data_IF_778883221423
#
_entry.id   IF_778883221423
#
_cell.length_a   1.000
_cell.length_b   1.000
_cell.length_c   1.000
_cell.angle_alpha   90.00
_cell.angle_beta   90.00
_cell.angle_gamma   90.00
#
_symmetry.space_group_name_H-M   'P 1'
#
loop_
_entity.id
_entity.type
_entity.pdbx_description
1 polymer ?
#
# COMPACT_ATOMS: atom_id res chain seq x y z
N UNK A 1 -3.80 18.18 8.96
CA UNK A 1 -5.17 17.62 9.47
C UNK A 1 -5.12 16.34 8.15
N UNK A 2 -5.12 15.16 8.37
CA UNK A 2 -5.16 14.45 7.28
C UNK A 2 -6.83 13.98 6.96
N UNK A 3 -6.79 13.76 5.14
CA UNK A 3 -8.44 13.79 4.48
C UNK A 3 -9.12 12.49 5.12
N UNK A 4 -8.26 11.04 5.13
CA UNK A 4 -8.30 10.36 5.56
C UNK A 4 -8.95 10.62 7.28
N UNK A 5 -9.70 10.07 7.93
CA UNK A 5 -9.65 9.70 9.40
C UNK A 5 -10.09 8.49 9.66
N UNK A 6 -9.19 7.27 10.31
CA UNK A 6 -9.69 6.02 10.37
C UNK A 6 -10.92 6.22 11.41
N UNK A 7 -11.23 6.61 12.29
CA UNK A 7 -12.13 6.74 13.40
C UNK A 7 -13.31 7.34 12.71
N UNK A 8 -13.66 8.18 12.27
CA UNK A 8 -14.15 8.41 11.57
C UNK A 8 -15.34 7.86 10.48
N UNK A 9 -14.13 7.23 9.62
CA UNK A 9 -14.69 6.10 8.97
C UNK A 9 -15.25 5.21 9.42
N UNK A 10 -14.69 4.14 10.40
CA UNK A 10 -15.58 3.36 11.24
C UNK A 10 -16.74 3.83 11.69
N UNK A 11 -16.65 5.45 12.24
CA UNK A 11 -18.14 5.76 12.57
C UNK A 11 -19.35 5.65 11.31
N UNK A 12 -18.77 6.36 10.53
CA UNK A 12 -19.66 6.00 8.95
C UNK A 12 -20.23 4.53 9.10
N UNK A 13 -18.94 3.46 9.21
CA UNK A 13 -19.07 2.47 9.19
C UNK A 13 -20.26 2.09 10.20
N UNK A 14 -20.19 2.30 11.20
CA UNK A 14 -21.35 1.60 11.56
C UNK A 14 -22.82 2.07 11.68
N UNK A 15 -22.77 3.46 10.54
CA UNK A 15 -23.80 3.94 10.27
C UNK A 15 -24.80 3.13 9.18
N UNK A 16 -23.86 2.93 8.29
CA UNK A 16 -24.40 2.30 7.47
C UNK A 16 -24.45 0.69 7.27
N UNK A 17 -25.81 0.25 6.76
CA UNK A 17 -26.26 -1.04 6.97
C UNK A 17 -25.72 -2.62 6.86
N UNK A 18 -25.40 -1.82 5.34
CA UNK A 18 -24.43 -3.11 4.84
C UNK A 18 -22.70 -3.53 5.52
N UNK A 19 -22.76 -2.00 6.11
CA UNK A 19 -20.78 -2.04 6.74
C UNK A 19 -21.29 -2.02 8.03
N UNK A 20 -22.53 -2.01 8.50
CA UNK A 20 -22.26 -2.34 10.16
C UNK A 20 -22.25 -3.22 10.31
N UNK A 21 -22.66 -4.65 10.02
CA UNK A 21 -22.61 -6.48 9.67
C UNK A 21 -21.37 -6.53 10.20
N UNK A 22 -20.10 -6.12 9.24
CA UNK A 22 -18.83 -5.85 9.04
C UNK A 22 -17.99 -5.89 10.37
N UNK A 23 -18.55 -4.21 10.63
CA UNK A 23 -18.06 -3.96 12.35
C UNK A 23 -18.22 -4.71 13.74
N UNK A 24 -19.64 -4.64 13.84
CA UNK A 24 -19.83 -5.68 14.87
C UNK A 24 -19.58 -7.08 14.76
N UNK A 25 -19.29 -7.87 13.47
CA UNK A 25 -18.56 -9.04 13.34
C UNK A 25 -17.32 -9.05 13.66
N UNK A 26 -16.82 -8.07 13.17
CA UNK A 26 -15.29 -7.81 14.07
C UNK A 26 -15.36 -7.94 15.03
N UNK A 27 -15.89 -6.74 15.89
CA UNK A 27 -15.69 -6.21 16.93
C UNK A 27 -16.19 -7.65 18.60
N UNK A 28 -17.12 -8.31 17.97
CA UNK A 28 -17.27 -9.84 18.35
C UNK A 28 -16.55 -10.71 18.49
N UNK A 29 -15.46 -10.73 17.35
CA UNK A 29 -14.44 -11.70 17.24
C UNK A 29 -12.83 -10.80 18.21
N UNK A 30 -12.53 -9.81 17.91
CA UNK A 30 -11.41 -8.83 18.41
C UNK A 30 -11.32 -7.88 18.93
N UNK A 31 -13.07 -7.40 19.89
CA UNK A 31 -13.30 -6.44 20.36
C UNK A 31 -13.49 -5.02 19.33
N UNK A 32 -13.16 -3.98 20.72
CA UNK A 32 -14.04 -2.70 19.78
C UNK A 32 -12.83 -1.75 19.18
N UNK A 33 -13.44 -1.42 17.99
CA UNK A 33 -12.30 -0.76 17.67
C UNK A 33 -12.53 0.35 17.57
N UNK A 34 -10.98 1.10 18.16
CA UNK A 34 -10.85 2.04 18.74
C UNK A 34 -9.58 2.31 18.34
N UNK A 35 -9.08 3.97 18.64
CA UNK A 35 -7.31 4.26 18.75
C UNK A 35 -6.76 4.11 17.49
N UNK A 36 -6.13 4.54 16.73
CA UNK A 36 -5.24 4.15 15.58
C UNK A 36 -5.37 3.23 15.15
N UNK A 37 -5.29 3.52 13.49
CA UNK A 37 -5.22 2.10 13.06
C UNK A 37 -3.76 1.44 13.16
N UNK A 38 -2.90 1.71 13.49
CA UNK A 38 -1.47 1.89 13.74
C UNK A 38 -1.62 0.80 14.94
N UNK A 39 -2.46 0.67 15.91
CA UNK A 39 -2.67 -0.15 16.96
C UNK A 39 -3.58 -1.53 16.48
N UNK A 40 -3.81 -1.42 15.68
CA UNK A 40 -5.01 -1.95 15.51
C UNK A 40 -4.47 -3.68 15.15
N UNK A 41 -4.47 -4.74 15.76
CA UNK A 41 -4.08 -6.29 15.73
C UNK A 41 -4.46 -6.39 14.23
N UNK A 42 -4.69 -5.79 13.38
CA UNK A 42 -4.63 -6.37 11.74
C UNK A 42 -3.67 -5.60 11.36
N UNK A 43 -3.53 -4.78 11.34
CA UNK A 43 -2.11 -3.67 11.38
C UNK A 43 -1.04 -3.97 11.36
N UNK A 44 -0.73 -4.79 12.94
CA UNK A 44 0.62 -5.13 13.76
C UNK A 44 0.82 -6.51 13.49
N UNK A 45 -0.08 -7.25 13.13
CA UNK A 45 0.19 -8.84 12.63
C UNK A 45 0.41 -8.75 11.41
N UNK A 46 0.14 -7.89 10.40
CA UNK A 46 0.39 -7.75 8.77
C UNK A 46 0.94 -6.95 7.97
N UNK A 47 0.07 -6.09 7.84
CA UNK A 47 0.39 -4.21 7.33
C UNK A 47 1.68 -4.24 7.94
N UNK A 48 2.27 -4.35 8.99
CA UNK A 48 3.27 -3.44 9.64
C UNK A 48 4.39 -4.27 9.39
N UNK A 49 4.77 -5.65 7.91
CA UNK A 49 5.70 -6.13 7.85
C UNK A 49 6.13 -6.12 6.62
N UNK A 50 5.09 -4.71 6.19
CA UNK A 50 5.89 -3.99 4.58
C UNK A 50 6.57 -2.75 5.03
N UNK A 51 7.72 -3.19 4.78
CA UNK A 51 8.48 -1.68 4.41
C UNK A 51 8.08 -0.37 3.58
N UNK A 52 8.52 0.78 4.37
CA UNK A 52 7.92 1.86 3.37
C UNK A 52 8.73 1.89 2.28
N UNK A 53 8.11 2.17 1.46
CA UNK A 53 9.60 2.64 0.06
C UNK A 53 9.04 4.19 -0.40
N UNK A 54 9.33 5.62 -0.27
CA UNK A 54 8.95 6.75 -0.77
C UNK A 54 8.58 6.32 -2.39
N UNK A 55 7.59 6.77 -2.67
CA UNK A 55 7.33 7.02 -4.52
C UNK A 55 6.85 8.53 -4.73
N UNK A 56 6.50 8.43 -5.71
CA UNK A 56 5.89 9.49 -6.62
C UNK A 56 4.17 9.82 -5.86
N UNK A 57 4.11 10.86 -5.14
CA UNK A 57 2.72 11.16 -4.90
C UNK A 57 1.85 12.58 -5.54
N UNK A 58 1.13 13.01 -5.41
CA UNK A 58 0.45 14.18 -6.31
C UNK A 58 0.71 15.10 -5.10
N UNK A 59 1.50 16.13 -5.83
CA UNK A 59 2.36 17.42 -5.22
C UNK A 59 1.39 18.07 -4.29
N UNK A 60 0.15 18.17 -4.86
CA UNK A 60 -0.96 19.08 -4.54
C UNK A 60 -2.09 18.12 -3.01
N UNK A 61 -1.37 17.23 -2.69
CA UNK A 61 -1.70 15.91 -2.09
C UNK A 61 -1.11 15.41 -0.55
N UNK A 62 0.59 15.97 -1.13
CA UNK A 62 1.52 15.45 -0.45
C UNK A 62 1.26 15.15 1.02
N UNK A 63 0.89 16.38 1.58
CA UNK A 63 0.09 16.77 3.52
C UNK A 63 -1.12 16.06 3.37
N UNK A 64 -1.70 15.62 2.75
CA UNK A 64 -3.12 15.04 3.08
C UNK A 64 -3.17 13.93 3.02
N UNK A 65 -2.20 12.84 2.90
CA UNK A 65 -2.59 11.53 3.19
C UNK A 65 -1.39 10.95 3.97
N UNK A 66 -1.46 9.92 4.73
CA UNK A 66 -0.50 8.94 5.04
C UNK A 66 0.15 8.14 4.10
N UNK A 67 0.97 8.24 3.30
CA UNK A 67 1.39 7.91 2.00
C UNK A 67 2.15 5.97 2.55
N UNK A 68 2.47 6.08 3.86
CA UNK A 68 3.31 4.99 4.38
C UNK A 68 1.82 3.85 4.19
N UNK A 69 1.16 4.45 4.91
CA UNK A 69 -0.17 3.76 5.34
C UNK A 69 -1.06 3.39 4.02
N UNK A 70 -1.10 4.10 2.94
CA UNK A 70 -1.22 3.62 1.46
C UNK A 70 -0.98 3.05 1.19
N UNK A 71 0.51 2.82 1.01
CA UNK A 71 1.33 1.78 0.20
C UNK A 71 1.06 0.17 0.83
N UNK A 72 1.05 0.42 2.07
CA UNK A 72 1.22 -0.67 3.35
C UNK A 72 -0.30 -1.32 2.99
N UNK A 73 -1.44 -0.50 3.20
CA UNK A 73 -3.13 -0.96 2.49
C UNK A 73 -2.70 -1.98 0.96
N UNK A 74 -2.34 -0.86 0.04
CA UNK A 74 -2.00 -1.32 -1.49
C UNK A 74 -1.37 -2.73 -1.24
N UNK A 75 -0.10 -2.64 -0.86
CA UNK A 75 0.36 -4.09 -0.52
C UNK A 75 -0.08 -5.15 -0.17
N UNK A 76 -0.60 -5.14 0.57
CA UNK A 76 -1.86 -5.88 1.56
C UNK A 76 -2.98 -6.12 1.27
N UNK A 77 -3.49 -5.91 -0.04
CA UNK A 77 -4.13 -5.71 -0.36
C UNK A 77 -4.79 -7.50 -0.92
N UNK A 78 -6.22 -7.84 -0.96
CA UNK A 78 -6.35 -8.96 -2.25
C UNK A 78 -6.72 -8.74 -3.23
N UNK A 79 -7.83 -7.37 -3.44
CA UNK A 79 -8.13 -7.03 -4.56
C UNK A 79 -7.74 -6.56 -5.60
N UNK A 80 -6.47 -6.19 -5.32
CA UNK A 80 -5.51 -5.11 -6.39
C UNK A 80 -4.36 -5.85 -6.02
N UNK A 81 -3.86 -5.81 -7.67
CA UNK A 81 -2.49 -5.99 -7.65
C UNK A 81 -1.87 -4.85 -7.60
N UNK A 82 -0.42 -4.83 -7.52
CA UNK A 82 0.46 -3.78 -7.65
C UNK A 82 1.78 -3.65 -8.55
N UNK A 83 2.45 -2.84 -8.95
CA UNK A 83 4.11 -2.02 -9.34
C UNK A 83 4.62 -1.29 -8.62
N UNK A 84 5.65 -1.51 -8.32
CA UNK A 84 6.74 -0.60 -8.19
C UNK A 84 7.63 0.36 -8.96
N UNK A 85 7.77 0.59 -10.02
CA UNK A 85 9.29 1.06 -10.77
C UNK A 85 9.64 2.44 -11.09
N UNK A 86 11.04 2.23 -10.91
CA UNK A 86 11.71 3.68 -10.96
C UNK A 86 11.42 4.41 -12.30
N UNK A 87 11.13 5.70 -12.54
CA UNK A 87 11.03 6.48 -13.44
C UNK A 87 12.87 7.47 -13.55
N UNK A 88 13.19 6.53 -14.35
CA UNK A 88 14.10 7.81 -14.87
C UNK A 88 14.35 8.62 -15.39
N UNK A 89 12.73 9.55 -15.69
CA UNK A 89 13.04 10.37 -16.20
C UNK A 89 13.16 11.98 -15.32
N UNK A 90 12.17 11.09 -14.01
CA UNK A 90 11.74 11.62 -12.81
C UNK A 90 12.83 11.47 -11.28
N UNK A 91 13.52 10.49 -11.74
CA UNK A 91 14.29 9.97 -10.90
C UNK A 91 13.77 9.78 -9.18
N UNK A 92 12.42 8.96 -9.39
CA UNK A 92 11.36 8.78 -8.21
C UNK A 92 10.67 7.14 -8.76
N UNK A 93 10.11 6.55 -7.74
CA UNK A 93 9.89 5.31 -7.83
C UNK A 93 8.04 6.10 -8.06
N UNK A 94 7.26 5.17 -8.95
CA UNK A 94 6.00 5.61 -9.47
C UNK A 94 5.45 3.83 -8.73
N UNK A 95 4.13 4.11 -8.09
CA UNK A 95 3.01 2.74 -7.10
C UNK A 95 1.92 2.69 -8.70
N UNK A 96 1.99 1.97 -8.91
CA UNK A 96 0.72 1.57 -10.00
C UNK A 96 -0.06 0.51 -9.14
N UNK A 97 -1.25 0.64 -9.07
CA UNK A 97 -2.34 -0.14 -8.51
C UNK A 97 -3.16 -1.03 -9.98
N UNK A 98 -3.34 -2.33 -9.88
CA UNK A 98 -4.00 -2.86 -10.93
C UNK A 98 -5.04 -3.74 -10.22
N UNK A 99 -6.81 -3.68 -11.12
CA UNK A 99 -7.51 -4.01 -10.71
C UNK A 99 -8.03 -4.79 -11.72
N UNK A 100 -8.90 -5.99 -11.59
CA UNK A 100 -9.82 -7.08 -12.20
C UNK A 100 -10.75 -6.90 -11.97
N UNK A 101 -11.78 -6.66 -13.54
CA UNK A 101 -12.94 -6.78 -13.45
C UNK A 101 -13.63 -7.53 -13.98
N UNK A 102 -13.62 -8.95 -14.15
CA UNK A 102 -13.77 -9.75 -14.89
C UNK A 102 -12.87 -9.94 -16.10
N UNK A 103 -12.99 -9.65 -17.47
CA UNK A 103 -12.00 -9.81 -18.39
C UNK A 103 -11.02 -8.00 -18.53
N UNK A 104 -11.73 -7.23 -17.75
CA UNK A 104 -11.09 -5.96 -18.06
C UNK A 104 -9.60 -5.83 -16.83
N UNK A 105 -8.63 -5.13 -17.16
CA UNK A 105 -7.94 -4.78 -16.59
C UNK A 105 -8.01 -2.91 -16.36
N UNK A 106 -7.78 -2.81 -14.95
CA UNK A 106 -7.28 -1.22 -15.18
C UNK A 106 -6.40 -0.90 -14.01
N UNK A 107 -5.19 -0.08 -14.89
CA UNK A 107 -4.21 0.16 -14.60
C UNK A 107 -4.18 1.53 -13.60
N UNK A 108 -4.05 1.65 -12.30
CA UNK A 108 -4.01 3.72 -12.92
C UNK A 108 -2.62 3.74 -11.23
N UNK A 109 -1.90 5.25 -11.73
CA UNK A 109 -0.78 5.72 -11.44
C UNK A 109 -1.50 6.37 -10.14
N UNK A 110 -0.35 5.98 -9.09
CA UNK A 110 -1.44 6.91 -7.81
C UNK A 110 -1.06 8.25 -7.57
N UNK A 111 0.14 8.80 -7.95
CA UNK A 111 0.54 10.28 -8.27
C UNK A 111 -0.60 10.85 -9.08
N UNK A 112 -1.54 10.51 -10.31
CA UNK A 112 -2.31 10.67 -10.95
C UNK A 112 -3.62 11.05 -10.60
N UNK A 113 -3.64 10.36 -9.09
CA UNK A 113 -5.02 9.94 -8.39
C UNK A 113 -5.64 11.38 -7.88
N UNK A 114 -6.89 11.35 -7.91
CA UNK A 114 -7.59 12.86 -7.36
C UNK A 114 -8.03 12.73 -5.83
N UNK A 115 -7.56 13.46 -5.14
CA UNK A 115 -7.97 13.26 -3.11
C UNK A 115 -9.64 12.16 -3.39
N UNK A 116 -10.50 12.31 -3.73
CA UNK A 116 -11.53 11.35 -3.68
C UNK A 116 -11.47 10.05 -3.72
N UNK A 117 -10.39 9.68 -5.26
CA UNK A 117 -9.89 8.79 -5.09
C UNK A 117 -9.01 8.09 -4.64
N UNK A 118 -8.42 8.45 -4.01
CA UNK A 118 -7.25 8.42 -2.97
C UNK A 118 -7.94 7.91 -1.20
N UNK A 119 -8.98 9.10 -1.18
CA UNK A 119 -9.60 8.40 -0.02
C UNK A 119 -10.69 6.91 -0.46
N UNK A 120 -11.24 6.88 -1.44
CA UNK A 120 -11.79 5.82 -1.42
C UNK A 120 -10.78 4.81 -1.43
N UNK A 121 -9.72 4.38 -1.75
CA UNK A 121 -9.05 3.15 -1.62
C UNK A 121 -8.53 2.73 -0.35
N UNK A 122 -8.62 4.31 0.93
CA UNK A 122 -8.59 3.63 1.95
C UNK A 122 -9.65 3.41 2.61
N UNK A 123 -10.76 3.48 2.07
CA UNK A 123 -11.83 3.33 2.32
C UNK A 123 -12.41 1.64 2.26
N UNK A 124 -12.12 1.21 0.65
CA UNK A 124 -11.85 0.12 0.47
C UNK A 124 -10.80 -1.04 0.91
N UNK A 125 -9.56 -0.78 1.53
CA UNK A 125 -8.43 -1.41 1.24
C UNK A 125 -8.82 -1.81 3.11
N UNK A 126 -9.33 -0.72 3.97
CA UNK A 126 -9.25 -0.80 5.31
C UNK A 126 -10.89 -2.01 5.48
N UNK A 127 -11.93 -1.50 5.17
CA UNK A 127 -13.08 -2.58 4.68
C UNK A 127 -12.65 -3.97 4.37
N UNK A 128 -11.85 -4.19 3.41
CA UNK A 128 -11.11 -5.71 3.08
C UNK A 128 -10.78 -6.34 4.05
N UNK A 129 -9.36 -5.66 4.91
CA UNK A 129 -8.79 -6.24 6.17
C UNK A 129 -9.46 -6.61 6.78
N UNK A 130 -10.67 -6.08 7.43
CA UNK A 130 -11.62 -6.09 8.13
C UNK A 130 -12.31 -7.84 7.89
N UNK A 131 -12.95 -7.79 6.31
CA UNK A 131 -13.48 -8.38 5.98
C UNK A 131 -12.14 -10.05 6.07
N UNK A 132 -11.16 -9.89 5.79
CA UNK A 132 -10.30 -11.26 5.65
C UNK A 132 -9.82 -11.50 7.32
N UNK A 133 -9.78 -10.67 8.26
CA UNK A 133 -9.78 -11.26 9.61
C UNK A 133 -10.61 -11.70 10.07
N UNK A 134 -11.73 -11.36 10.00
CA UNK A 134 -13.03 -12.24 10.13
C UNK A 134 -13.20 -13.28 9.89
N UNK A 135 -13.52 -13.61 8.34
CA UNK A 135 -13.22 -14.93 7.59
C UNK A 135 -12.32 -15.94 8.36
N UNK A 136 -10.71 -14.96 8.32
CA UNK A 136 -9.94 -16.07 9.02
C UNK A 136 -10.35 -16.40 10.63
N UNK A 137 -10.70 -15.22 11.77
CA UNK A 137 -11.34 -15.64 12.90
C UNK A 137 -12.54 -16.72 12.84
N UNK A 138 -12.87 -17.25 11.53
CA UNK A 138 -14.27 -18.00 11.78
C UNK A 138 -13.79 -19.71 11.25
N UNK A 139 -12.09 -19.69 11.27
CA UNK A 139 -11.70 -20.72 10.03
C UNK A 139 -11.91 -21.31 8.60
N UNK A 140 -13.37 -20.15 8.05
CA UNK A 140 -13.39 -20.52 7.18
C UNK A 140 -12.63 -20.54 5.56
N UNK A 141 -11.17 -19.51 5.97
CA UNK A 141 -10.66 -19.28 5.27
C UNK A 141 -8.87 -19.04 5.70
N UNK A 142 -8.77 -19.72 6.36
CA UNK A 142 -7.75 -19.23 7.40
C UNK A 142 -6.70 -19.82 6.41
N UNK A 143 -6.62 -20.65 5.81
CA UNK A 143 -5.30 -21.09 5.07
C UNK A 143 -5.04 -20.32 3.76
N UNK A 144 -6.17 -20.30 3.44
CA UNK A 144 -5.70 -19.77 1.87
C UNK A 144 -5.13 -17.91 1.98
N UNK A 145 -5.86 -17.13 3.34
CA UNK A 145 -5.59 -16.78 3.69
C UNK A 145 -3.93 -15.84 3.88
N UNK A 146 -3.90 -16.68 4.93
CA UNK A 146 -2.14 -16.67 5.31
C UNK A 146 -0.79 -17.07 4.05
N UNK A 147 -1.71 -17.66 3.25
CA UNK A 147 -1.02 -18.41 2.06
C UNK A 147 -0.39 -17.30 1.22
N UNK A 148 -2.16 -16.32 0.88
CA UNK A 148 -1.94 -15.28 0.02
C UNK A 148 -1.01 -13.96 0.68
N UNK A 149 -0.82 -13.83 2.06
CA UNK A 149 -0.65 -12.81 2.79
C UNK A 149 0.82 -13.28 2.85
N UNK A 150 1.49 -14.34 2.58
CA UNK A 150 2.65 -14.75 2.49
C UNK A 150 3.51 -14.40 1.21
N UNK A 151 2.49 -14.79 0.18
CA UNK A 151 3.00 -14.41 -1.07
C UNK A 151 3.25 -12.96 -1.34
N UNK A 152 1.95 -12.18 -0.67
CA UNK A 152 2.16 -10.43 -1.18
C UNK A 152 3.58 -9.96 -0.19
N UNK A 153 4.25 -11.01 0.39
CA UNK A 153 5.26 -10.45 1.44
C UNK A 153 6.40 -10.99 0.94
N UNK A 154 6.50 -11.62 0.39
CA UNK A 154 7.20 -12.39 -1.11
C UNK A 154 7.44 -11.80 -2.21
N UNK A 155 6.51 -11.03 -2.24
CA UNK A 155 6.65 -10.49 -3.53
C UNK A 155 7.33 -8.92 -3.26
N UNK A 156 6.52 -8.53 -2.23
CA UNK A 156 7.53 -7.18 -1.93
C UNK A 156 9.08 -7.34 -1.46
N UNK A 157 9.19 -8.45 -0.60
CA UNK A 157 10.78 -8.93 -0.98
C UNK A 157 11.44 -8.76 -2.16
N UNK A 158 10.73 -9.30 -2.45
CA UNK A 158 11.63 -9.72 -4.04
C UNK A 158 11.96 -8.27 -4.89
N UNK A 159 11.00 -7.55 -4.70
CA UNK A 159 11.34 -6.03 -5.14
C UNK A 159 12.30 -5.35 -5.09
N UNK A 160 12.15 -4.89 -2.92
CA UNK A 160 13.29 -4.21 -2.61
C UNK A 160 14.35 -4.67 -2.90
N UNK A 161 14.69 -6.07 -3.48
CA UNK A 161 16.13 -6.76 -3.51
C UNK A 161 16.29 -6.68 -4.80
N UNK A 162 15.78 -5.99 -5.69
CA UNK A 162 15.53 -5.31 -7.16
C UNK A 162 16.25 -4.14 -7.15
N UNK A 163 15.96 -3.50 -6.16
CA UNK A 163 15.85 -1.75 -6.00
C UNK A 163 17.32 -1.79 -5.95
N UNK A 164 17.30 -2.18 -4.99
CA UNK A 164 19.19 -1.99 -4.23
C UNK A 164 19.79 -2.39 -5.64
N UNK A 165 19.68 -3.43 -6.11
CA UNK A 165 20.26 -3.80 -7.64
C UNK A 165 20.61 -2.60 -8.47
N UNK A 166 19.34 -1.89 -8.70
CA UNK A 166 18.87 -0.97 -9.73
C UNK A 166 20.01 0.22 -9.11
N UNK A 167 19.46 0.94 -7.75
CA UNK A 167 20.06 1.48 -6.88
C UNK A 167 21.82 1.56 -7.36
N UNK A 168 22.31 0.41 -6.90
CA UNK A 168 23.91 0.36 -7.35
C UNK A 168 24.77 0.59 -8.55
N UNK A 169 23.34 0.06 -9.47
CA UNK A 169 23.85 0.53 -10.59
C UNK A 169 23.93 1.88 -11.54
N UNK A 170 23.06 2.59 -10.89
CA UNK A 170 23.10 3.71 -11.19
C UNK A 170 24.27 4.63 -10.42
N UNK A 171 24.15 4.42 -9.17
CA UNK A 171 25.62 4.88 -8.63
C UNK A 171 27.29 4.59 -9.05
N UNK A 172 27.48 3.31 -9.32
CA UNK A 172 28.55 2.96 -10.12
C UNK A 172 28.41 3.54 -12.04
N UNK A 173 27.77 3.82 -12.39
CA UNK A 173 27.71 4.80 -13.41
C UNK A 173 27.54 6.21 -13.21
N UNK A 174 27.27 6.57 -12.63
CA UNK A 174 27.16 8.11 -12.14
C UNK A 174 28.64 8.43 -11.73
N UNK A 175 29.26 7.35 -11.06
CA UNK A 175 30.91 7.60 -10.40
C UNK A 175 31.97 7.78 -12.21
N UNK A 176 31.77 6.53 -12.51
CA UNK A 176 31.93 6.15 -14.16
C UNK A 176 32.32 7.57 -14.82
N UNK A 177 30.82 8.02 -14.83
CA UNK A 177 30.84 9.54 -15.94
C UNK A 177 31.37 10.49 -15.43
N UNK A 178 31.47 10.60 -14.00
CA UNK A 178 32.11 12.00 -12.82
C UNK A 178 33.77 11.82 -13.48
N UNK A 179 34.27 10.34 -13.08
CA UNK A 179 35.72 9.94 -13.43
C UNK A 179 36.31 10.35 -14.72
N UNK A 180 35.66 10.20 -15.60
CA UNK A 180 35.48 10.23 -16.73
C UNK A 180 35.50 12.21 -17.74
N UNK A 181 34.41 12.83 -17.04
CA UNK A 181 34.86 13.91 -16.86
C UNK A 181 35.75 14.94 -16.96
N UNK A 182 36.37 14.30 -15.29
CA UNK A 182 37.34 14.99 -14.99
C UNK A 182 38.73 14.50 -15.17
N UNK A 183 39.10 13.16 -16.01
CA UNK A 183 39.95 13.05 -17.20
C UNK A 183 39.74 14.13 -18.18
N UNK A 184 38.95 14.05 -19.10
CA UNK A 184 38.38 14.98 -20.19
C UNK A 184 38.75 16.85 -19.60
N UNK A 185 38.51 16.85 -18.64
CA UNK A 185 38.85 18.24 -18.00
C UNK A 185 39.85 18.38 -17.59
N UNK A 186 41.44 17.71 -17.64
CA UNK A 186 42.23 17.79 -17.40
C UNK A 186 43.24 17.72 -18.99
N UNK A 187 42.89 17.65 -20.10
CA UNK A 187 43.82 17.68 -21.15
C UNK A 187 43.10 18.79 -21.87
#
# INVERSE_FOLDING_TARGET
>A
MLLFNFQDFISEMREKADKKEIVEKYEQLYGPIQGDIYDQVRYTDYLSKFSYVEYATSEELSDDFDWDLLQKLVLGSFSSDYELKFDQEKHEYELYIAVKNGDQSVVKTLSELWSFQVLRLYEIYIEEQLNLHILKAEDEDQGAIDAQREVRLKNWGAILDTMDRVQLAEEVKASQEEMLGDLMGQL
#
